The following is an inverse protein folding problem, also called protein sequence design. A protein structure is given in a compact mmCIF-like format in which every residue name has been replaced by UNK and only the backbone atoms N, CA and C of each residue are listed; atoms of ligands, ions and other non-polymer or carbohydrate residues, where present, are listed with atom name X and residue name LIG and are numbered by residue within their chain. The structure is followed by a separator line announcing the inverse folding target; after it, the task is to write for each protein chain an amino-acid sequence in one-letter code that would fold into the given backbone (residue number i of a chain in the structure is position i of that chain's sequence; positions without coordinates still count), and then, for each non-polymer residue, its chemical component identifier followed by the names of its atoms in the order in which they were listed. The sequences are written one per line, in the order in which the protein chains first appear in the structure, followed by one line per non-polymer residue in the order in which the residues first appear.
data_IF_194671329790
#
_entry.id   IF_194671329790
#
_cell.length_a   1.000
_cell.length_b   1.000
_cell.length_c   1.000
_cell.angle_alpha   90.00
_cell.angle_beta   90.00
_cell.angle_gamma   90.00
#
_symmetry.space_group_name_H-M   'P 1'
#
loop_
_entity.id
_entity.type
_entity.pdbx_description
1 polymer ?
#
# COMPACT_ATOMS: atom_id res chain seq x y z
N UNK A 1 -18.13 3.36 -6.51
CA UNK A 1 -16.77 2.33 -6.10
C UNK A 1 -15.59 3.46 -5.35
N UNK A 2 -14.77 2.60 -4.57
CA UNK A 2 -13.97 2.97 -3.92
C UNK A 2 -12.45 3.35 -4.27
N UNK A 3 -12.53 4.60 -4.56
CA UNK A 3 -11.64 5.11 -4.89
C UNK A 3 -10.51 5.73 -4.55
N UNK A 4 -9.45 6.49 -4.88
CA UNK A 4 -8.38 7.23 -4.16
C UNK A 4 -8.49 8.38 -3.02
N UNK A 5 -9.91 8.37 -3.55
CA UNK A 5 -10.23 9.54 -2.09
C UNK A 5 -10.41 9.17 -0.78
N UNK A 6 -10.99 7.65 -0.90
CA UNK A 6 -11.44 7.08 0.58
C UNK A 6 -10.47 6.65 0.97
N UNK A 7 -9.16 6.30 0.43
CA UNK A 7 -7.93 5.70 0.63
C UNK A 7 -7.29 7.33 1.44
N UNK A 8 -7.33 8.36 0.55
CA UNK A 8 -6.75 9.46 0.90
C UNK A 8 -7.25 9.85 2.56
N UNK A 9 -8.43 9.92 2.84
CA UNK A 9 -9.13 10.14 3.71
C UNK A 9 -8.20 9.45 5.08
N UNK A 10 -8.51 7.99 5.04
CA UNK A 10 -8.00 7.11 5.90
C UNK A 10 -6.85 7.48 6.14
N UNK A 11 -6.13 7.25 4.97
CA UNK A 11 -4.34 7.63 5.05
C UNK A 11 -4.09 8.81 6.07
N UNK A 12 -5.00 10.36 5.64
CA UNK A 12 -4.58 11.08 6.04
C UNK A 12 -5.11 11.23 8.04
N UNK A 13 -6.20 10.61 7.97
CA UNK A 13 -6.63 9.72 9.85
C UNK A 13 -5.71 9.61 10.55
N UNK A 14 -4.62 8.12 9.95
CA UNK A 14 -3.96 7.45 10.23
C UNK A 14 -2.27 7.68 10.40
N UNK A 15 -2.44 8.33 8.82
CA UNK A 15 -0.60 8.63 8.61
C UNK A 15 -0.46 10.35 8.79
N UNK A 16 -1.82 10.94 8.98
CA UNK A 16 -1.86 12.42 8.54
C UNK A 16 -0.70 12.99 7.01
N UNK A 17 -1.01 11.90 6.28
CA UNK A 17 -0.29 12.27 5.14
C UNK A 17 -1.57 11.16 3.89
N UNK A 18 -1.90 11.95 2.61
CA UNK A 18 -2.15 11.66 1.60
C UNK A 18 -1.20 10.73 0.69
N UNK A 19 -1.60 10.37 -0.23
CA UNK A 19 -1.23 9.32 -1.04
C UNK A 19 -0.40 10.51 -2.00
N UNK A 20 -1.16 11.66 -2.08
CA UNK A 20 -0.04 12.88 -3.26
C UNK A 20 1.23 13.37 -2.19
N UNK A 21 0.68 13.19 -0.94
CA UNK A 21 2.03 13.95 -0.05
C UNK A 21 2.73 13.04 0.13
N UNK A 22 3.04 11.32 0.27
CA UNK A 22 4.17 10.59 0.24
C UNK A 22 4.04 10.29 -0.96
N UNK A 23 3.82 10.84 -2.24
CA UNK A 23 4.67 10.60 -3.20
C UNK A 23 6.02 10.91 -3.41
N UNK A 24 6.90 12.05 -3.07
CA UNK A 24 8.39 12.13 -3.03
C UNK A 24 8.83 11.23 -2.42
N UNK A 25 8.32 10.36 -1.31
CA UNK A 25 9.12 9.34 -0.81
C UNK A 25 9.00 8.07 -1.86
N UNK A 26 8.02 7.83 -2.53
CA UNK A 26 8.13 6.87 -3.60
C UNK A 26 9.00 6.78 -4.63
N UNK A 27 8.92 8.33 -4.77
CA UNK A 27 9.70 8.33 -5.97
C UNK A 27 10.70 8.41 -5.34
N UNK A 28 11.53 8.51 -4.47
CA UNK A 28 13.05 8.37 -4.38
C UNK A 28 13.29 7.07 -4.04
N UNK A 29 12.23 6.12 -4.03
CA UNK A 29 12.67 4.63 -4.10
C UNK A 29 13.79 4.32 -2.81
N UNK A 30 14.19 2.79 -2.70
CA UNK A 30 14.90 2.71 -1.92
C UNK A 30 14.18 2.08 -0.70
N UNK A 31 15.30 2.15 0.69
CA UNK A 31 14.06 0.91 1.83
C UNK A 31 12.83 1.34 2.12
N UNK A 32 13.44 3.12 2.22
CA UNK A 32 12.57 4.01 2.96
C UNK A 32 11.41 4.02 2.50
N UNK A 33 10.89 4.19 0.43
CA UNK A 33 10.32 4.09 0.20
C UNK A 33 8.94 2.67 0.22
N UNK A 34 10.13 1.61 -0.08
CA UNK A 34 9.33 0.02 0.22
C UNK A 34 8.99 0.20 1.42
N UNK A 35 9.33 0.32 2.56
CA UNK A 35 8.61 0.26 4.07
C UNK A 35 7.31 1.75 3.93
N UNK A 36 7.65 2.48 3.80
CA UNK A 36 6.41 3.50 3.84
C UNK A 36 5.57 3.09 2.97
N UNK A 37 5.75 2.52 1.71
CA UNK A 37 4.54 2.09 1.01
C UNK A 37 3.76 0.70 2.01
N UNK A 38 4.48 -0.54 2.56
CA UNK A 38 4.22 -1.37 3.23
C UNK A 38 3.54 -1.31 4.76
N UNK A 39 3.90 -0.32 4.75
CA UNK A 39 3.19 0.73 6.22
C UNK A 39 1.82 0.93 5.96
N UNK A 40 1.76 2.03 4.93
CA UNK A 40 0.34 1.85 4.17
C UNK A 40 -0.44 0.95 4.11
N UNK A 41 0.20 0.07 3.64
CA UNK A 41 -1.05 -1.20 3.35
C UNK A 41 -1.09 -2.53 4.39
N UNK A 42 -0.22 -2.20 5.17
CA UNK A 42 -0.52 -2.38 6.96
C UNK A 42 -1.59 -1.71 7.01
N UNK A 43 -1.03 -0.97 7.62
CA UNK A 43 -2.46 0.28 7.83
C UNK A 43 -3.82 0.03 7.47
N UNK A 44 -3.98 0.19 6.04
CA UNK A 44 -5.28 -0.03 5.51
C UNK A 44 -5.58 -1.41 5.68
N UNK A 45 -5.32 -2.08 5.82
CA UNK A 45 -5.59 -3.48 6.31
C UNK A 45 -6.03 -3.68 7.34
N UNK A 46 -5.70 -3.21 8.30
CA UNK A 46 -6.23 -3.46 10.00
C UNK A 46 -6.93 -2.68 10.21
N UNK A 47 -7.46 -1.22 9.18
CA UNK A 47 -8.88 -1.04 9.03
C UNK A 47 -9.66 -1.13 8.93
N UNK A 48 -9.63 -1.73 7.84
CA UNK A 48 -10.65 -1.97 6.77
C UNK A 48 -10.57 -3.10 5.95
N UNK A 49 -9.32 -4.25 6.10
CA UNK A 49 -9.37 -5.08 5.18
C UNK A 49 -8.61 -4.88 4.33
N UNK A 50 -8.92 -6.08 3.02
CA UNK A 50 -8.76 -5.95 1.75
C UNK A 50 -9.36 -4.93 0.88
N UNK A 51 -10.65 -4.22 1.22
CA UNK A 51 -11.16 -3.75 0.52
C UNK A 51 -10.53 -1.86 -0.30
N UNK A 52 -9.37 -1.31 0.82
CA UNK A 52 -8.59 -0.33 0.55
C UNK A 52 -7.11 -0.55 -0.18
N UNK A 53 -6.79 -2.05 -0.16
CA UNK A 53 -5.56 -2.08 -0.60
C UNK A 53 -5.23 -2.37 -2.26
N UNK A 54 -6.03 -2.65 -2.85
CA UNK A 54 -6.68 -2.64 -4.51
C UNK A 54 -6.21 -1.17 -4.29
N UNK A 55 -7.50 -0.39 -3.94
CA UNK A 55 -7.23 0.79 -4.54
C UNK A 55 -6.04 2.20 -4.42
N UNK A 56 -5.53 1.70 -2.97
CA UNK A 56 -3.72 2.02 -2.70
C UNK A 56 -2.97 1.65 -3.26
N UNK A 57 -3.01 0.37 -4.02
CA UNK A 57 -1.83 -0.38 -4.79
C UNK A 57 -2.08 0.65 -6.11
N UNK A 58 -3.23 0.81 -6.82
CA UNK A 58 -3.75 1.20 -8.14
C UNK A 58 -2.94 2.79 -8.10
N UNK A 59 -2.95 3.76 -6.71
CA UNK A 59 -2.49 4.76 -6.96
C UNK A 59 -1.46 5.25 -6.30
N UNK A 60 -0.77 4.14 -5.80
CA UNK A 60 0.82 4.73 -5.14
C UNK A 60 1.66 3.63 -5.79
N UNK A 61 1.49 2.61 -6.58
CA UNK A 61 2.57 1.67 -6.52
C UNK A 61 3.24 1.88 -8.19
N UNK A 62 2.67 2.67 -8.36
CA UNK A 62 3.19 3.53 -10.38
C UNK A 62 4.32 4.57 -9.95
N UNK A 63 4.13 4.97 -8.52
CA UNK A 63 4.73 6.25 -8.07
C UNK A 63 6.37 5.52 -7.83
N UNK A 64 6.32 4.10 -7.72
CA UNK A 64 7.50 4.16 -6.78
C UNK A 64 8.62 3.45 -8.37
N UNK A 65 9.78 3.64 -8.35
CA UNK A 65 10.92 2.91 -9.43
C UNK A 65 10.48 1.56 -9.30
N UNK A 66 11.23 1.42 -10.76
CA UNK A 66 10.88 0.10 -11.17
C UNK A 66 11.73 -0.97 -10.02
N UNK A 67 12.47 -0.38 -9.54
CA UNK A 67 13.48 -1.74 -8.83
C UNK A 67 12.46 -2.08 -7.33
N UNK A 68 11.87 -1.24 -6.98
CA UNK A 68 11.02 -1.01 -6.10
C UNK A 68 10.09 -1.80 -6.17
N UNK A 69 9.12 -1.57 -7.29
CA UNK A 69 8.10 -2.29 -7.65
C UNK A 69 8.89 -3.84 -7.87
N UNK A 70 9.38 -3.95 -7.96
CA UNK A 70 9.49 -5.36 -8.46
C UNK A 70 9.61 -6.37 -7.01
N UNK A 71 10.16 -5.29 -6.03
CA UNK A 71 10.72 -5.92 -4.46
C UNK A 71 9.42 -5.97 -4.05
N UNK A 72 8.19 -5.10 -3.57
CA UNK A 72 6.91 -5.04 -3.09
C UNK A 72 6.16 -5.92 -4.25
N UNK A 73 6.24 -6.00 -5.34
CA UNK A 73 5.56 -7.51 -6.23
C UNK A 73 5.18 -8.67 -5.25
N UNK A 74 6.51 -8.87 -5.09
CA UNK A 74 6.96 -10.97 -4.41
C UNK A 74 6.44 -10.24 -2.93
N UNK A 75 6.39 -9.07 -1.88
CA UNK A 75 6.25 -9.12 -0.78
C UNK A 75 4.48 -8.94 -0.62
N UNK A 76 4.14 -8.61 -1.62
CA UNK A 76 2.23 -8.19 -1.87
C UNK A 76 1.87 -9.74 -2.05
N UNK A 77 2.44 -10.02 -3.31
CA UNK A 77 1.71 -11.75 -3.25
C UNK A 77 2.09 -12.85 -2.43
N UNK A 78 2.98 -12.65 -1.10
CA UNK A 78 3.71 -13.77 -0.40
C UNK A 78 2.42 -13.26 0.80
N UNK A 79 2.03 -12.16 1.28
CA UNK A 79 0.97 -11.54 2.22
C UNK A 79 -0.53 -12.35 1.22
N UNK A 80 -0.73 -11.74 -0.02
CA UNK A 80 -2.18 -12.48 -0.49
C UNK A 80 -2.16 -14.14 -0.31
N UNK A 81 -0.98 -14.82 -0.50
CA UNK A 81 -1.26 -15.98 0.01
C UNK A 81 -1.35 -17.05 1.35
N UNK A 82 -0.43 -15.93 2.10
CA UNK A 82 -0.77 -16.23 3.46
C UNK A 82 -1.72 -16.01 3.63
N UNK A 83 -2.64 -14.89 3.34
CA UNK A 83 -3.34 -14.63 3.75
C UNK A 83 -4.95 -15.79 3.59
N UNK A 84 -4.55 -16.18 2.31
CA UNK A 84 -5.40 -17.49 1.92
C UNK A 84 -5.61 -18.53 2.07
N UNK A 85 -4.36 -18.71 2.27
CA UNK A 85 -4.00 -19.88 3.24
C UNK A 85 -4.70 -20.28 4.42
N UNK A 86 -4.50 -18.85 5.39
CA UNK A 86 -5.18 -18.77 6.41
C UNK A 86 -6.58 -19.06 6.75
N UNK A 87 -7.06 -18.49 5.20
CA UNK A 87 -8.67 -18.33 5.10
C UNK A 87 -9.21 -20.26 5.24
N UNK A 88 -8.57 -20.75 4.66
CA UNK A 88 -8.76 -22.41 4.32
C UNK A 88 -8.80 -23.11 5.50
N UNK A 89 -8.13 -22.69 6.32
CA UNK A 89 -7.96 -24.01 7.27
C UNK A 89 -9.03 -23.57 8.71
#
# INVERSE_FOLDING_TARGET
MLGTKVVDEELKRGFGLSVKEIEPFLRAGGDAAEMKFMECCHYLWKVNGVELIEPFILAAFNKLPEKSRCVLFQRILTIVYLAQDGERQ
#
